data_IF_721832515942
#
_entry.id   IF_721832515942
#
_cell.length_a   1.000
_cell.length_b   1.000
_cell.length_c   1.000
_cell.angle_alpha   90.00
_cell.angle_beta   90.00
_cell.angle_gamma   90.00
#
_symmetry.space_group_name_H-M   'P 1'
#
loop_
_entity.id
_entity.type
_entity.pdbx_description
1 polymer ?
2 polymer ?
3 polymer ?
4 polymer ?
5 non-polymer ?
6 water ?
#
loop_
_entity_poly.entity_id
_entity_poly.type
_entity_poly.pdbx_seq_one_letter_code
_entity_poly.pdbx_strand_id
1 'polydeoxyribonucleotide' '(DC)(DC)(DG)(DA)(DG)(DG)(DT)(DC)(DA)(DA)(DT)(DG)(DA)(DC)(DC)(DT)(DC)(DG)' ?
2 'polydeoxyribonucleotide' '(DC)(DC)(DG)(DA)(DG)(DG)(DT)(DC)(DA)(DT)(DT)(DG)(DA)(DC)(DC)(DT)(DC)(DG)' ?
#
# COMPACT_ATOMS: atom_id res chain seq x y z
N UNK C 4 -20.77 -2.81 -6.17
CA UNK C 4 -20.19 -3.95 -6.96
C UNK C 4 -18.80 -4.33 -6.41
N UNK C 5 -18.21 -5.38 -6.98
CA UNK C 5 -16.89 -5.90 -6.58
C UNK C 5 -15.85 -5.80 -7.70
N UNK C 6 -14.62 -5.43 -7.35
CA UNK C 6 -13.58 -5.36 -8.37
C UNK C 6 -13.38 -6.79 -8.84
N UNK C 7 -13.44 -6.99 -10.15
CA UNK C 7 -13.30 -8.33 -10.71
C UNK C 7 -11.86 -8.76 -10.70
N UNK C 8 -10.96 -7.82 -10.47
CA UNK C 8 -9.54 -8.13 -10.45
C UNK C 8 -8.94 -8.30 -9.06
N UNK C 9 -9.62 -7.85 -8.00
CA UNK C 9 -9.04 -7.96 -6.67
C UNK C 9 -10.01 -8.19 -5.54
N UNK C 10 -11.30 -7.95 -5.79
CA UNK C 10 -12.29 -8.12 -4.77
C UNK C 10 -12.49 -6.90 -3.89
N UNK C 11 -11.94 -5.77 -4.33
CA UNK C 11 -12.05 -4.50 -3.61
C UNK C 11 -13.38 -3.94 -4.08
N UNK C 12 -13.79 -2.80 -3.54
CA UNK C 12 -15.05 -2.21 -3.98
C UNK C 12 -14.93 -1.65 -5.39
N UNK C 13 -16.04 -1.64 -6.11
CA UNK C 13 -16.02 -1.10 -7.44
C UNK C 13 -16.97 0.08 -7.52
N UNK C 14 -16.53 1.16 -8.15
CA UNK C 14 -17.36 2.35 -8.32
C UNK C 14 -18.36 1.95 -9.39
N UNK C 15 -17.84 1.27 -10.39
CA UNK C 15 -18.63 0.80 -11.51
C UNK C 15 -17.72 0.13 -12.53
N UNK C 16 -18.20 -0.05 -13.75
CA UNK C 16 -17.38 -0.65 -14.80
C UNK C 16 -16.35 0.39 -15.25
N UNK C 17 -15.11 -0.05 -15.44
CA UNK C 17 -14.04 0.82 -15.90
C UNK C 17 -13.29 0.13 -17.03
N UNK C 18 -13.20 0.78 -18.18
CA UNK C 18 -12.53 0.22 -19.35
C UNK C 18 -13.12 -1.15 -19.72
N UNK C 19 -14.32 -1.43 -19.22
CA UNK C 19 -14.97 -2.69 -19.55
C UNK C 19 -14.91 -3.84 -18.55
N UNK C 20 -15.13 -3.54 -17.27
CA UNK C 20 -15.13 -4.56 -16.22
C UNK C 20 -15.24 -3.92 -14.85
N UNK C 21 -16.19 -4.39 -14.04
CA UNK C 21 -16.33 -3.84 -12.69
C UNK C 21 -14.97 -3.90 -12.01
N UNK C 22 -14.43 -2.73 -11.69
CA UNK C 22 -13.14 -2.64 -11.04
C UNK C 22 -13.13 -1.56 -9.96
N UNK C 23 -12.01 -1.49 -9.27
CA UNK C 23 -11.86 -0.54 -8.17
C UNK C 23 -10.99 0.57 -8.64
N UNK C 24 -11.01 1.66 -7.88
CA UNK C 24 -10.19 2.83 -8.19
C UNK C 24 -8.72 2.42 -8.41
N UNK C 25 -8.24 1.54 -7.54
CA UNK C 25 -6.89 1.04 -7.67
C UNK C 25 -6.66 0.47 -9.07
N UNK C 26 -7.41 -0.57 -9.41
CA UNK C 26 -7.26 -1.22 -10.69
C UNK C 26 -7.50 -0.39 -11.95
N UNK C 27 -8.42 0.58 -11.86
CA UNK C 27 -8.70 1.46 -12.97
C UNK C 27 -7.39 2.20 -13.27
N UNK C 28 -6.91 2.96 -12.29
CA UNK C 28 -5.66 3.68 -12.47
C UNK C 28 -4.46 2.83 -12.84
N UNK C 29 -4.29 1.69 -12.17
CA UNK C 29 -3.14 0.86 -12.49
C UNK C 29 -3.18 0.62 -13.98
N UNK C 30 -4.31 0.11 -14.44
CA UNK C 30 -4.48 -0.17 -15.84
C UNK C 30 -4.21 1.04 -16.77
N UNK C 31 -4.79 2.19 -16.44
CA UNK C 31 -4.60 3.39 -17.23
C UNK C 31 -3.13 3.73 -17.37
N UNK C 32 -2.45 3.96 -16.26
CA UNK C 32 -1.04 4.29 -16.32
C UNK C 32 -0.25 3.27 -17.13
N UNK C 33 -0.63 2.01 -17.03
CA UNK C 33 0.10 0.96 -17.70
C UNK C 33 -0.07 1.04 -19.20
N UNK C 34 -1.29 1.32 -19.64
CA UNK C 34 -1.53 1.42 -21.06
C UNK C 34 -1.06 2.81 -21.52
N UNK C 35 -1.47 3.85 -20.81
CA UNK C 35 -1.11 5.22 -21.16
C UNK C 35 0.37 5.52 -21.36
N UNK C 36 1.24 4.82 -20.65
CA UNK C 36 2.64 5.07 -20.85
C UNK C 36 3.26 3.81 -21.43
N UNK C 37 2.40 2.84 -21.73
CA UNK C 37 2.85 1.54 -22.26
C UNK C 37 4.06 1.02 -21.50
N UNK C 38 3.78 0.31 -20.41
CA UNK C 38 4.84 -0.24 -19.58
C UNK C 38 4.89 -1.74 -19.73
N UNK C 39 6.08 -2.30 -19.51
CA UNK C 39 6.26 -3.73 -19.58
C UNK C 39 6.86 -4.10 -18.25
N UNK C 40 6.23 -5.05 -17.58
CA UNK C 40 6.70 -5.48 -16.28
C UNK C 40 7.47 -6.77 -16.47
N UNK C 41 7.97 -7.36 -15.39
CA UNK C 41 8.75 -8.59 -15.50
C UNK C 41 8.19 -9.82 -14.77
N UNK C 42 8.06 -9.72 -13.45
CA UNK C 42 7.56 -10.81 -12.57
C UNK C 42 8.70 -11.67 -12.04
N UNK C 43 8.63 -12.06 -10.78
CA UNK C 43 9.68 -12.88 -10.20
C UNK C 43 9.46 -14.39 -10.26
N UNK C 44 8.22 -14.84 -10.30
CA UNK C 44 7.93 -16.27 -10.35
C UNK C 44 7.49 -16.76 -11.69
N UNK C 45 6.19 -16.87 -11.89
CA UNK C 45 5.62 -17.30 -13.17
C UNK C 45 4.70 -16.18 -13.60
N UNK C 46 3.41 -16.42 -13.42
CA UNK C 46 2.36 -15.48 -13.70
C UNK C 46 1.48 -15.81 -12.53
N UNK C 47 1.87 -16.90 -11.91
CA UNK C 47 1.19 -17.45 -10.76
C UNK C 47 0.96 -16.49 -9.60
N UNK C 48 1.46 -15.26 -9.68
CA UNK C 48 1.26 -14.36 -8.57
C UNK C 48 -0.20 -14.16 -8.16
N UNK C 49 -0.47 -14.41 -6.89
CA UNK C 49 -1.80 -14.35 -6.31
C UNK C 49 -2.66 -13.14 -6.66
N UNK C 50 -2.45 -11.99 -6.03
CA UNK C 50 -3.29 -10.82 -6.36
C UNK C 50 -4.75 -10.73 -5.82
N UNK C 51 -4.99 -9.78 -4.93
CA UNK C 51 -6.32 -9.54 -4.38
C UNK C 51 -6.26 -8.16 -3.73
N UNK C 52 -7.29 -7.78 -2.97
CA UNK C 52 -7.32 -6.46 -2.33
C UNK C 52 -6.10 -6.23 -1.41
N UNK C 53 -5.46 -7.33 -0.99
CA UNK C 53 -4.28 -7.31 -0.13
C UNK C 53 -2.90 -7.33 -0.81
N UNK C 54 -2.67 -8.29 -1.69
CA UNK C 54 -1.38 -8.43 -2.36
C UNK C 54 -1.26 -7.89 -3.78
N UNK C 55 -2.19 -7.08 -4.24
CA UNK C 55 -2.12 -6.68 -5.62
C UNK C 55 -0.84 -5.96 -6.08
N UNK C 56 -0.17 -5.31 -5.13
CA UNK C 56 1.06 -4.59 -5.45
C UNK C 56 2.33 -5.41 -5.26
N UNK C 57 2.20 -6.72 -5.01
CA UNK C 57 3.40 -7.54 -4.85
C UNK C 57 4.03 -7.89 -6.20
N UNK C 58 3.24 -7.81 -7.27
CA UNK C 58 3.73 -8.09 -8.62
C UNK C 58 2.91 -7.40 -9.69
N UNK C 59 3.41 -6.30 -10.21
CA UNK C 59 2.70 -5.53 -11.22
C UNK C 59 2.41 -6.29 -12.50
N UNK C 60 3.31 -7.18 -12.88
CA UNK C 60 3.13 -7.93 -14.12
C UNK C 60 1.84 -8.74 -14.06
N UNK C 61 1.68 -9.46 -12.97
CA UNK C 61 0.54 -10.31 -12.77
C UNK C 61 -0.76 -9.56 -12.53
N UNK C 62 -0.67 -8.30 -12.11
CA UNK C 62 -1.86 -7.51 -11.87
C UNK C 62 -2.46 -7.06 -13.18
N UNK C 63 -1.59 -6.57 -14.07
CA UNK C 63 -1.98 -6.11 -15.38
C UNK C 63 -2.54 -7.28 -16.17
N UNK C 64 -1.88 -8.42 -16.05
CA UNK C 64 -2.30 -9.63 -16.75
C UNK C 64 -3.69 -10.10 -16.29
N UNK C 65 -4.01 -9.91 -15.00
CA UNK C 65 -5.31 -10.34 -14.52
C UNK C 65 -6.35 -9.35 -15.05
N UNK C 66 -5.93 -8.10 -15.24
CA UNK C 66 -6.80 -7.05 -15.78
C UNK C 66 -7.20 -7.46 -17.20
N UNK C 67 -6.20 -7.86 -17.99
CA UNK C 67 -6.45 -8.30 -19.34
C UNK C 67 -7.45 -9.46 -19.29
N UNK C 68 -7.17 -10.42 -18.42
CA UNK C 68 -8.03 -11.59 -18.28
C UNK C 68 -9.39 -11.33 -17.62
N UNK C 69 -10.11 -10.31 -18.08
CA UNK C 69 -11.41 -10.04 -17.50
C UNK C 69 -12.05 -8.86 -18.18
N UNK C 70 -11.33 -8.25 -19.12
CA UNK C 70 -11.86 -7.12 -19.83
C UNK C 70 -10.78 -6.10 -20.14
N UNK C 71 -11.16 -4.83 -20.23
CA UNK C 71 -10.19 -3.78 -20.51
C UNK C 71 -9.48 -4.05 -21.85
N UNK C 72 -8.53 -3.19 -22.23
CA UNK C 72 -7.73 -3.33 -23.49
C UNK C 72 -7.27 -1.99 -24.06
N UNK C 73 -7.91 -1.56 -25.14
CA UNK C 73 -7.62 -0.26 -25.76
C UNK C 73 -8.43 0.63 -24.85
N UNK C 74 -9.64 0.98 -25.27
CA UNK C 74 -10.56 1.81 -24.48
C UNK C 74 -9.89 2.90 -23.64
N UNK C 75 -9.14 2.47 -22.63
CA UNK C 75 -8.41 3.36 -21.74
C UNK C 75 -7.58 4.32 -22.57
N UNK C 76 -7.06 3.82 -23.67
CA UNK C 76 -6.25 4.68 -24.54
C UNK C 76 -7.11 5.86 -24.99
N UNK C 77 -7.22 6.87 -24.13
CA UNK C 77 -8.01 8.06 -24.43
C UNK C 77 -7.03 9.20 -24.73
N UNK C 78 -5.84 8.86 -25.24
CA UNK C 78 -4.81 9.84 -25.56
C UNK C 78 -4.60 10.72 -24.34
N UNK C 79 -3.64 11.64 -24.39
CA UNK C 79 -3.39 12.50 -23.22
C UNK C 79 -4.20 13.80 -23.18
N UNK C 80 -4.80 14.05 -22.01
CA UNK C 80 -5.60 15.23 -21.71
C UNK C 80 -7.07 15.26 -22.18
N UNK C 81 -7.47 14.30 -23.03
CA UNK C 81 -8.84 14.25 -23.59
C UNK C 81 -10.03 14.17 -22.62
N UNK D 7 10.53 -13.24 10.25
CA UNK D 7 10.13 -12.85 8.87
C UNK D 7 8.78 -12.15 8.69
N UNK D 8 8.00 -11.97 9.74
CA UNK D 8 6.68 -11.30 9.60
C UNK D 8 6.52 -9.93 10.29
N UNK D 9 6.01 -8.94 9.58
CA UNK D 9 5.77 -7.61 10.19
C UNK D 9 4.69 -7.72 11.28
N UNK D 10 5.03 -7.38 12.51
CA UNK D 10 4.04 -7.50 13.60
C UNK D 10 2.88 -6.54 13.41
N UNK D 11 3.00 -5.56 12.50
CA UNK D 11 1.87 -4.69 12.34
C UNK D 11 0.81 -5.29 11.44
N UNK D 12 1.15 -5.45 10.17
CA UNK D 12 0.23 -5.94 9.17
C UNK D 12 0.40 -7.38 8.72
N UNK D 13 1.50 -8.02 9.09
CA UNK D 13 1.66 -9.40 8.66
C UNK D 13 2.32 -9.52 7.32
N UNK D 14 2.80 -8.40 6.81
CA UNK D 14 3.50 -8.41 5.55
C UNK D 14 4.86 -8.93 5.87
N UNK D 15 5.72 -9.02 4.86
CA UNK D 15 7.08 -9.52 5.05
C UNK D 15 7.94 -8.48 5.79
N UNK D 16 8.48 -8.84 6.94
CA UNK D 16 9.30 -7.89 7.68
C UNK D 16 10.71 -7.67 7.10
N UNK D 17 11.16 -6.42 7.05
CA UNK D 17 12.49 -6.13 6.55
C UNK D 17 13.53 -6.03 7.70
N UNK D 18 13.03 -6.16 8.92
CA UNK D 18 13.91 -6.11 10.07
C UNK D 18 13.26 -5.43 11.25
N UNK D 19 14.10 -4.86 12.11
CA UNK D 19 13.54 -4.18 13.26
C UNK D 19 13.61 -2.71 13.01
N UNK D 20 12.47 -2.05 13.12
CA UNK D 20 12.44 -0.63 12.91
C UNK D 20 11.92 -0.05 14.18
N UNK D 21 12.70 0.85 14.76
CA UNK D 21 12.35 1.49 16.02
C UNK D 21 12.01 0.50 17.14
N UNK D 22 12.78 -0.58 17.21
CA UNK D 22 12.70 -1.65 18.22
C UNK D 22 11.61 -2.72 18.03
N UNK D 23 11.07 -2.87 16.82
CA UNK D 23 10.05 -3.89 16.59
C UNK D 23 10.19 -4.45 15.19
N UNK D 24 9.85 -5.73 15.02
CA UNK D 24 9.92 -6.40 13.72
C UNK D 24 8.75 -6.00 12.82
N UNK D 25 9.07 -5.25 11.76
CA UNK D 25 8.07 -4.74 10.82
C UNK D 25 8.46 -4.76 9.36
N UNK D 26 7.55 -4.26 8.53
CA UNK D 26 7.68 -4.23 7.11
C UNK D 26 8.09 -2.81 6.73
N UNK D 27 8.51 -2.59 5.49
CA UNK D 27 8.92 -1.27 5.07
C UNK D 27 7.85 -0.16 5.18
N UNK D 28 6.63 -0.43 4.80
CA UNK D 28 5.63 0.61 4.89
C UNK D 28 5.28 1.00 6.30
N UNK D 29 5.18 0.03 7.20
CA UNK D 29 4.85 0.34 8.56
C UNK D 29 6.01 1.13 9.15
N UNK D 30 7.21 0.75 8.78
CA UNK D 30 8.36 1.49 9.25
C UNK D 30 8.20 2.96 8.87
N UNK D 31 8.10 3.24 7.57
CA UNK D 31 7.96 4.60 7.11
C UNK D 31 6.78 5.38 7.64
N UNK D 32 5.64 4.71 7.76
CA UNK D 32 4.42 5.33 8.27
C UNK D 32 4.54 5.68 9.79
N UNK D 33 5.40 4.98 10.50
CA UNK D 33 5.56 5.26 11.91
C UNK D 33 6.35 6.54 11.97
N UNK D 34 7.43 6.54 11.22
CA UNK D 34 8.35 7.67 11.10
C UNK D 34 7.55 8.94 10.83
N UNK D 35 6.81 8.93 9.73
CA UNK D 35 6.02 10.08 9.32
C UNK D 35 5.09 10.48 10.46
N UNK D 36 4.41 9.48 11.01
CA UNK D 36 3.47 9.71 12.09
C UNK D 36 4.05 10.37 13.32
N UNK D 37 5.25 9.96 13.71
CA UNK D 37 5.86 10.55 14.88
C UNK D 37 6.44 11.93 14.61
N UNK D 38 7.33 12.01 13.63
CA UNK D 38 7.97 13.26 13.26
C UNK D 38 7.00 14.41 13.08
N UNK D 39 5.78 14.14 12.67
CA UNK D 39 4.84 15.24 12.54
C UNK D 39 3.72 15.19 13.58
N UNK D 40 3.94 14.45 14.67
CA UNK D 40 2.96 14.30 15.77
C UNK D 40 1.59 14.27 15.16
N UNK D 41 1.26 13.20 14.45
CA UNK D 41 -0.03 13.12 13.78
C UNK D 41 -1.16 12.63 14.65
N UNK D 42 -2.35 13.15 14.39
CA UNK D 42 -3.51 12.71 15.14
C UNK D 42 -4.58 12.24 14.17
N UNK D 43 -4.59 10.94 13.93
CA UNK D 43 -5.55 10.35 13.03
C UNK D 43 -6.82 9.98 13.82
N UNK D 44 -7.94 9.98 13.11
CA UNK D 44 -9.25 9.67 13.67
C UNK D 44 -9.93 8.61 12.79
N UNK D 45 -10.38 7.53 13.44
CA UNK D 45 -11.01 6.38 12.78
C UNK D 45 -12.40 6.67 12.24
N UNK D 46 -12.68 6.19 11.03
CA UNK D 46 -13.97 6.39 10.38
C UNK D 46 -15.00 5.41 10.91
N UNK D 47 -14.67 4.14 10.79
CA UNK D 47 -15.54 3.05 11.24
C UNK D 47 -15.43 3.02 12.75
N UNK D 48 -15.32 1.83 13.33
CA UNK D 48 -15.19 1.74 14.77
C UNK D 48 -13.73 1.47 15.10
N UNK D 49 -13.10 2.41 15.80
CA UNK D 49 -11.69 2.29 16.19
C UNK D 49 -11.39 0.88 16.71
N UNK D 50 -11.32 -0.10 15.81
CA UNK D 50 -11.10 -1.48 16.23
C UNK D 50 -10.70 -2.37 15.06
N UNK D 51 -10.38 -1.71 13.95
CA UNK D 51 -9.97 -2.35 12.71
C UNK D 51 -8.80 -3.29 12.90
N UNK D 52 -8.94 -4.49 12.35
CA UNK D 52 -7.87 -5.47 12.39
C UNK D 52 -6.96 -5.16 11.20
N UNK D 53 -5.65 -5.31 11.38
CA UNK D 53 -4.71 -4.99 10.34
C UNK D 53 -4.18 -6.11 9.46
N UNK D 54 -4.13 -5.82 8.18
CA UNK D 54 -3.61 -6.76 7.21
C UNK D 54 -3.06 -5.88 6.12
N UNK D 55 -2.61 -6.49 5.04
CA UNK D 55 -2.03 -5.73 3.91
C UNK D 55 -2.97 -4.74 3.26
N UNK D 56 -4.25 -5.04 3.25
CA UNK D 56 -5.26 -4.15 2.70
C UNK D 56 -5.53 -3.03 3.71
N UNK D 57 -6.23 -3.38 4.78
CA UNK D 57 -6.60 -2.49 5.86
C UNK D 57 -5.59 -1.47 6.36
N UNK D 58 -4.33 -1.85 6.44
CA UNK D 58 -3.33 -0.95 6.97
C UNK D 58 -3.41 0.40 6.27
N UNK D 59 -3.63 0.36 4.98
CA UNK D 59 -3.70 1.56 4.15
C UNK D 59 -5.04 2.26 4.27
N UNK D 60 -5.97 1.64 4.98
CA UNK D 60 -7.30 2.19 5.14
C UNK D 60 -7.58 2.86 6.49
N UNK D 61 -6.82 2.55 7.51
CA UNK D 61 -7.08 3.21 8.78
C UNK D 61 -5.80 3.62 9.50
N UNK D 62 -5.49 4.89 9.35
CA UNK D 62 -4.30 5.45 9.95
C UNK D 62 -4.39 5.41 11.46
N UNK D 63 -5.51 5.82 12.02
CA UNK D 63 -5.58 5.78 13.46
C UNK D 63 -5.27 4.39 13.99
N UNK D 64 -5.80 3.35 13.34
CA UNK D 64 -5.56 1.99 13.82
C UNK D 64 -4.21 1.39 13.47
N UNK D 65 -3.58 1.89 12.42
CA UNK D 65 -2.26 1.39 12.08
C UNK D 65 -1.28 1.89 13.12
N UNK D 66 -1.47 3.12 13.57
CA UNK D 66 -0.56 3.71 14.56
C UNK D 66 -0.76 3.11 15.96
N UNK D 67 -2.00 2.81 16.32
CA UNK D 67 -2.28 2.28 17.63
C UNK D 67 -1.49 1.02 17.73
N UNK D 68 -1.48 0.29 16.62
CA UNK D 68 -0.81 -0.98 16.63
C UNK D 68 0.69 -0.87 16.56
N UNK D 69 1.22 0.02 15.73
CA UNK D 69 2.66 0.17 15.63
C UNK D 69 3.14 0.28 17.06
N UNK D 70 2.45 1.12 17.77
CA UNK D 70 2.73 1.41 19.14
C UNK D 70 2.60 0.17 20.06
N UNK D 71 1.49 -0.55 19.94
CA UNK D 71 1.22 -1.73 20.75
C UNK D 71 2.16 -2.89 20.53
N UNK D 72 2.81 -2.88 19.39
CA UNK D 72 3.70 -3.95 19.05
C UNK D 72 5.15 -3.65 19.44
N UNK D 73 5.34 -2.58 20.20
CA UNK D 73 6.68 -2.23 20.67
C UNK D 73 7.55 -1.25 19.92
N UNK D 74 6.97 -0.58 18.94
CA UNK D 74 7.68 0.39 18.12
C UNK D 74 7.75 1.70 18.90
N UNK D 75 8.92 2.16 19.30
CA UNK D 75 8.94 3.38 20.10
C UNK D 75 9.31 4.72 19.47
N UNK D 76 8.47 5.73 19.74
CA UNK D 76 8.58 7.10 19.25
C UNK D 76 9.89 7.77 19.65
N UNK D 77 10.24 7.66 20.93
CA UNK D 77 11.48 8.27 21.40
C UNK D 77 12.70 7.93 20.52
N UNK D 78 12.65 6.84 19.78
CA UNK D 78 13.79 6.48 18.92
C UNK D 78 13.77 7.16 17.57
N UNK D 79 12.68 7.86 17.31
CA UNK D 79 12.52 8.59 16.06
C UNK D 79 13.17 9.95 16.29
N UNK D 80 14.19 10.23 15.47
CA UNK D 80 14.99 11.45 15.60
C UNK D 80 15.09 11.89 17.05
N UNK D 81 15.79 11.11 17.87
CA UNK D 81 15.98 11.42 19.27
C UNK D 81 16.93 12.61 19.34
N UNK D 82 16.95 13.33 20.45
CA UNK D 82 17.84 14.48 20.53
C UNK D 82 19.26 14.07 20.94
N UNK D 83 19.92 13.39 20.01
CA UNK D 83 21.30 12.93 20.19
C UNK D 83 22.12 13.73 19.19
N UNK D 84 23.39 13.36 19.01
CA UNK D 84 24.23 14.04 18.02
C UNK D 84 23.60 13.76 16.67
N UNK D 85 24.38 13.82 15.60
CA UNK D 85 23.82 13.58 14.28
C UNK D 85 22.70 14.61 14.05
N UNK D 86 22.36 15.34 15.11
CA UNK D 86 21.39 16.42 15.06
C UNK D 86 22.30 17.58 14.65
N UNK D 87 23.30 17.21 13.85
CA UNK D 87 24.29 18.12 13.30
C UNK D 87 23.95 18.30 11.84
N UNK D 88 22.94 17.53 11.41
CA UNK D 88 22.44 17.61 10.05
C UNK D 88 21.60 18.88 10.10
N UNK D 89 21.16 19.20 11.30
CA UNK D 89 20.36 20.39 11.55
C UNK D 89 21.24 21.59 11.36
N UNK D 90 22.55 21.36 11.43
CA UNK D 90 23.53 22.43 11.28
C UNK D 90 23.96 22.64 9.83
N UNK D 91 23.44 21.83 8.92
CA UNK D 91 23.78 21.96 7.51
C UNK D 91 22.84 22.98 6.84
N UNK D 92 23.41 24.10 6.41
CA UNK D 92 22.67 25.17 5.74
C UNK D 92 22.81 25.11 4.22
X LIG E 1 -8.89 -4.14 -7.84
X LIG F 1 4.37 -12.40 -11.01
X LIG G 1 3.51 -3.92 8.41
X LIG H 1 -9.73 1.97 12.69
#
# INVERSE_FOLDING_TARGET
FTKHICAICGDRSSGKHYGVYSCEGCKGFFKRTVRKDLTYTCRDNKDCLIDKRQRNRCQYCRYQKCLAMGMKREAVQAAAA
APRVQEELCLVCGDRASGYHYNALTCEGCKGFFRRSVTKSAVYCCKFGRACEMDMYMRRKCQECRLKKCLAVGMRPECVVPENQCAMKRREKKAQKEKDKMTTSPSSQH
ZN ZN
ZN ZN
ZN ZN
ZN ZN
#
